data_IF_295335858220
#
_entry.id   IF_295335858220
#
_cell.length_a   1.000
_cell.length_b   1.000
_cell.length_c   1.000
_cell.angle_alpha   90.00
_cell.angle_beta   90.00
_cell.angle_gamma   90.00
#
_symmetry.space_group_name_H-M   'P 1'
#
loop_
_entity.id
_entity.type
_entity.pdbx_description
1 polymer ?
#
# COMPACT_ATOMS: atom_id res chain seq x y z
N UNK A 1 11.81 -1.55 3.61
CA UNK A 1 12.01 -2.10 2.36
C UNK A 1 11.69 -1.54 1.18
N UNK A 2 10.83 -0.72 0.87
CA UNK A 2 9.77 -0.60 -0.45
C UNK A 2 10.92 1.05 -1.04
N UNK A 3 11.14 2.18 -0.10
CA UNK A 3 11.65 2.76 -0.30
C UNK A 3 13.43 2.41 -0.49
N UNK A 4 14.11 1.69 -0.02
CA UNK A 4 15.24 0.75 -0.29
C UNK A 4 15.35 0.71 -1.46
N UNK A 5 14.49 -0.05 -2.08
CA UNK A 5 14.58 -1.16 -3.56
C UNK A 5 14.36 -0.03 -4.40
N UNK A 6 13.75 1.14 -4.41
CA UNK A 6 13.56 2.37 -5.45
C UNK A 6 15.01 2.85 -5.51
N UNK A 7 15.31 3.35 -4.69
CA UNK A 7 16.67 4.23 -4.48
C UNK A 7 17.67 3.21 -5.37
N UNK A 8 17.79 2.25 -4.36
CA UNK A 8 19.11 0.84 -4.27
C UNK A 8 19.18 0.40 -5.93
N UNK A 9 17.89 0.47 -6.84
CA UNK A 9 17.88 0.07 -8.22
C UNK A 9 17.15 0.86 -9.37
N UNK A 10 16.33 1.70 -8.96
CA UNK A 10 15.85 2.88 -10.15
C UNK A 10 17.10 4.23 -9.91
N UNK A 11 17.51 4.14 -8.98
CA UNK A 11 17.96 5.37 -8.65
C UNK A 11 16.45 6.73 -8.73
N UNK A 12 15.39 6.46 -8.59
CA UNK A 12 14.32 7.65 -7.98
C UNK A 12 13.59 7.20 -6.71
N UNK A 13 13.32 8.28 -6.19
CA UNK A 13 12.95 8.62 -5.15
C UNK A 13 11.23 9.06 -5.04
N UNK A 14 10.78 7.87 -4.66
CA UNK A 14 9.19 8.00 -4.63
C UNK A 14 8.77 7.90 -2.93
N UNK A 15 7.95 9.20 -2.33
CA UNK A 15 7.06 8.85 -1.86
C UNK A 15 5.38 8.45 -1.50
N UNK A 16 5.05 8.02 -2.37
CA UNK A 16 3.80 7.86 -2.64
C UNK A 16 3.57 6.33 -1.84
N UNK A 17 4.23 5.62 -1.05
CA UNK A 17 4.18 4.73 -0.05
C UNK A 17 2.87 5.13 1.25
N UNK A 18 2.42 5.86 1.67
CA UNK A 18 1.63 6.66 2.33
C UNK A 18 0.35 6.19 1.70
N UNK A 19 0.30 6.77 0.77
CA UNK A 19 -1.09 6.53 0.05
C UNK A 19 -1.43 4.79 -0.13
N UNK A 20 -0.37 4.30 -0.93
CA UNK A 20 -0.69 2.86 -1.04
C UNK A 20 -1.17 2.23 0.51
N UNK A 21 -0.66 2.44 1.83
CA UNK A 21 -0.83 1.98 3.08
C UNK A 21 -2.31 2.49 3.53
N UNK A 22 -2.64 4.07 3.09
CA UNK A 22 -3.65 4.14 3.41
C UNK A 22 -4.58 3.39 2.80
N UNK A 23 -4.66 3.01 1.20
CA UNK A 23 -5.54 2.43 0.35
C UNK A 23 -5.87 1.46 1.15
N UNK A 24 -4.68 0.61 1.87
CA UNK A 24 -4.73 -0.80 2.16
C UNK A 24 -5.51 -0.83 3.53
N UNK A 25 -5.49 -0.23 4.59
CA UNK A 25 -5.87 0.40 5.82
C UNK A 25 -7.57 0.56 5.86
N UNK A 26 -7.47 1.54 4.57
CA UNK A 26 -9.15 1.58 4.36
C UNK A 26 -9.95 1.14 3.76
N UNK A 27 -9.60 0.38 3.04
CA UNK A 27 -10.49 -0.82 1.92
C UNK A 27 -10.71 -1.70 2.65
N UNK A 28 -9.97 -2.01 3.79
CA UNK A 28 -10.46 -3.27 5.09
C UNK A 28 -11.51 -2.34 6.09
N UNK A 29 -11.46 -1.63 6.35
CA UNK A 29 -11.71 -0.52 7.61
C UNK A 29 -13.13 -0.84 6.89
N UNK A 30 -13.46 0.02 5.69
CA UNK A 30 -14.95 0.22 4.91
C UNK A 30 -15.66 -1.14 4.91
N UNK A 31 -15.08 -2.30 4.79
CA UNK A 31 -15.61 -3.82 5.11
C UNK A 31 -15.52 -4.24 6.68
N UNK A 32 -15.03 -3.44 7.38
CA UNK A 32 -15.46 -4.26 8.69
C UNK A 32 -16.89 -3.16 8.89
N UNK A 33 -16.74 -1.92 8.51
CA UNK A 33 -17.61 -0.96 8.99
C UNK A 33 -19.15 -1.41 8.61
N UNK A 34 -19.10 -1.70 7.23
CA UNK A 34 -20.41 -2.16 6.54
C UNK A 34 -20.89 -3.23 6.96
N UNK A 35 -20.33 -4.40 6.96
CA UNK A 35 -20.46 -5.60 6.62
C UNK A 35 -20.42 -6.40 7.77
N UNK A 36 -19.59 -6.08 9.19
CA UNK A 36 -19.07 -6.78 10.35
C UNK A 36 -17.91 -7.21 10.04
N UNK A 37 -17.63 -7.57 11.36
CA UNK A 37 -15.73 -8.04 11.44
C UNK A 37 -16.35 -9.69 11.27
N UNK A 38 -15.45 -9.88 10.40
CA UNK A 38 -15.43 -11.25 10.16
C UNK A 38 -14.13 -11.83 9.07
N UNK A 39 -13.61 -12.64 9.61
CA UNK A 39 -12.17 -13.26 8.35
C UNK A 39 -12.32 -13.38 7.27
N UNK A 40 -13.27 -13.62 6.61
CA UNK A 40 -13.90 -13.49 5.16
C UNK A 40 -14.03 -11.88 4.90
N UNK A 41 -14.67 -11.30 5.56
CA UNK A 41 -14.79 -9.56 4.84
C UNK A 41 -13.31 -9.04 4.66
N UNK A 42 -12.56 -9.67 5.72
CA UNK A 42 -11.25 -8.84 5.72
C UNK A 42 -9.80 -9.63 4.95
N UNK A 43 -10.46 -11.11 4.23
CA UNK A 43 -9.74 -11.00 3.01
C UNK A 43 -10.34 -10.83 1.68
N UNK A 44 -11.73 -10.42 2.01
CA UNK A 44 -12.24 -9.83 0.31
C UNK A 44 -11.63 -8.48 0.35
N UNK A 45 -11.12 -7.59 1.55
CA UNK A 45 -11.21 -6.36 1.94
C UNK A 45 -9.55 -5.98 1.32
N UNK A 46 -8.30 -6.87 1.41
CA UNK A 46 -7.41 -7.23 0.89
C UNK A 46 -7.36 -7.17 -0.06
N UNK A 47 -8.00 -7.85 -1.02
CA UNK A 47 -8.23 -8.44 -1.92
C UNK A 47 -8.88 -6.84 -2.93
N UNK A 48 -9.60 -6.49 -2.55
CA UNK A 48 -9.91 -5.29 -3.53
C UNK A 48 -9.45 -4.43 -3.18
N UNK A 49 -8.76 -3.60 -1.90
CA UNK A 49 -7.83 -2.93 -1.89
C UNK A 49 -6.09 -3.10 -2.90
N UNK A 50 -5.78 -4.55 -2.85
CA UNK A 50 -5.06 -4.69 -4.31
C UNK A 50 -5.37 -4.33 -4.85
N UNK A 51 -6.58 -4.22 -5.39
CA UNK A 51 -7.01 -4.15 -7.03
C UNK A 51 -7.09 -3.09 -7.08
N UNK A 52 -7.32 -2.36 -6.19
CA UNK A 52 -7.64 -0.86 -6.29
C UNK A 52 -6.14 -0.14 -6.12
N UNK A 53 -5.37 -0.67 -5.43
CA UNK A 53 -3.43 0.08 -5.27
C UNK A 53 -2.77 -0.42 -6.71
N UNK A 54 -3.35 -1.51 -7.62
CA UNK A 54 -2.87 -1.67 -8.72
C UNK A 54 -3.33 -0.74 -10.07
N UNK A 55 -4.96 -0.79 -10.06
CA UNK A 55 -5.53 0.39 -10.72
C UNK A 55 -4.92 1.82 -10.61
N UNK A 56 -4.76 2.30 -9.46
CA UNK A 56 -4.21 3.38 -8.50
C UNK A 56 -2.64 3.48 -9.25
N UNK A 57 -1.70 2.70 -9.45
CA UNK A 57 -0.71 2.38 -9.36
C UNK A 57 -0.14 2.66 -10.82
N UNK A 58 -0.94 1.88 -11.47
CA UNK A 58 -1.21 2.10 -13.10
C UNK A 58 -1.19 3.50 -13.96
N UNK A 59 -2.05 4.09 -12.94
CA UNK A 59 -2.31 5.92 -13.82
C UNK A 59 -1.40 6.46 -13.84
N UNK A 60 -0.66 6.36 -11.85
CA UNK A 60 -0.13 7.19 -11.86
C UNK A 60 1.27 6.74 -12.11
N UNK A 61 1.81 5.01 -13.03
CA UNK A 61 2.95 4.66 -13.71
C UNK A 61 3.02 5.58 -14.86
N UNK A 62 1.52 5.37 -15.35
CA UNK A 62 1.99 6.16 -16.94
C UNK A 62 1.96 7.43 -16.85
N UNK A 63 1.45 8.37 -16.03
CA UNK A 63 1.75 9.84 -16.02
C UNK A 63 3.04 10.15 -15.45
N UNK A 64 3.73 9.24 -14.99
CA UNK A 64 5.06 9.09 -14.64
C UNK A 64 6.10 9.11 -15.63
N UNK A 65 5.42 8.24 -16.77
CA UNK A 65 6.97 8.11 -18.07
C UNK A 65 6.64 9.12 -18.73
N UNK A 66 6.21 10.43 -18.10
CA UNK A 66 6.73 11.99 -18.83
C UNK A 66 7.56 12.64 -18.39
N UNK A 67 7.81 12.34 -17.13
CA UNK A 67 8.65 13.16 -16.10
C UNK A 67 10.12 12.62 -15.91
N UNK A 68 11.15 14.00 -15.78
CA UNK A 68 12.24 14.00 -14.93
C UNK A 68 12.54 13.63 -13.70
N UNK A 69 13.86 12.98 -13.09
CA UNK A 69 13.49 11.97 -11.86
C UNK A 69 13.09 12.92 -10.94
N UNK A 70 13.59 14.81 -11.03
CA UNK A 70 12.99 15.09 -9.60
C UNK A 70 11.65 15.17 -9.83
N UNK A 71 10.97 15.81 -10.98
CA UNK A 71 9.59 16.14 -10.80
C UNK A 71 8.80 14.83 -10.38
N UNK A 72 9.03 13.94 -10.76
CA UNK A 72 8.72 12.12 -10.38
C UNK A 72 8.27 12.41 -8.53
N UNK A 73 9.56 12.48 -7.51
CA UNK A 73 9.89 12.54 -6.08
C UNK A 73 8.26 13.72 -5.66
N UNK A 74 7.79 14.80 -6.49
CA UNK A 74 7.23 15.73 -6.21
C UNK A 74 5.69 15.59 -7.00
N UNK A 75 5.55 14.74 -7.56
CA UNK A 75 4.51 14.17 -8.44
C UNK A 75 3.88 13.27 -7.36
N UNK A 76 4.80 12.26 -6.85
CA UNK A 76 4.19 11.25 -5.91
C UNK A 76 3.94 11.64 -4.44
N UNK A 77 4.50 13.03 -3.50
CA UNK A 77 4.13 13.42 -2.79
C UNK A 77 2.88 14.57 -3.01
N UNK A 78 2.89 15.18 -3.72
CA UNK A 78 1.72 15.61 -4.19
C UNK A 78 0.33 15.03 -4.33
N UNK A 79 0.58 13.56 -4.85
CA UNK A 79 -0.83 12.66 -5.11
C UNK A 79 -0.94 12.47 -3.39
N UNK A 80 0.31 11.78 -2.95
CA UNK A 80 -0.16 11.38 -1.84
C UNK A 80 -1.26 12.35 -0.70
N UNK A 81 -0.69 13.44 -0.65
CA UNK A 81 -0.93 14.75 -0.28
C UNK A 81 -2.73 14.47 -0.82
N UNK A 82 -3.04 14.89 -1.93
CA UNK A 82 -4.36 14.50 -2.56
C UNK A 82 -5.37 13.45 -1.96
N UNK A 83 -4.30 12.43 -1.89
CA UNK A 83 -5.28 10.97 -1.58
C UNK A 83 -5.59 11.70 0.12
N UNK A 84 -4.65 12.27 0.88
CA UNK A 84 -5.05 12.19 2.31
C UNK A 84 -6.10 13.19 2.58
N UNK A 85 -5.83 13.95 1.62
CA UNK A 85 -7.34 15.36 2.20
C UNK A 85 -8.82 14.65 1.62
N UNK A 86 -8.37 13.90 0.37
CA UNK A 86 -9.76 13.06 -0.29
C UNK A 86 -10.13 12.32 0.82
N UNK A 87 -9.29 11.54 1.70
CA UNK A 87 -10.00 10.52 2.97
C UNK A 87 -9.98 11.31 3.74
N UNK A 88 -10.05 12.57 4.34
CA UNK A 88 -10.32 13.28 5.36
C UNK A 88 -12.32 13.98 5.20
N UNK A 89 -12.23 14.71 3.26
CA UNK A 89 -13.19 15.19 2.94
C UNK A 89 -14.12 14.17 2.46
N UNK A 90 -13.91 13.13 2.60
CA UNK A 90 -15.23 12.22 1.56
C UNK A 90 -15.98 11.52 2.46
N UNK A 91 -16.98 12.10 3.04
CA UNK A 91 -17.43 11.90 4.52
C UNK A 91 -18.63 10.85 4.28
N UNK A 92 -19.16 10.45 3.21
CA UNK A 92 -20.01 9.07 2.36
C UNK A 92 -19.76 8.16 2.04
N UNK A 93 -18.41 8.18 2.11
CA UNK A 93 -17.05 7.08 1.83
C UNK A 93 -16.40 6.47 2.93
N UNK A 94 -15.88 7.38 3.73
CA UNK A 94 -14.88 7.27 4.43
C UNK A 94 -15.10 7.95 6.08
N UNK A 95 -16.53 8.13 6.12
CA UNK A 95 -16.67 9.20 7.24
C UNK A 95 -16.00 10.32 7.47
N UNK A 96 -14.96 10.52 6.34
CA UNK A 96 -14.50 11.90 6.79
C UNK A 96 -13.17 11.68 7.91
N UNK A 97 -13.17 13.23 8.51
CA UNK A 97 -12.45 12.96 9.84
C UNK A 97 -12.70 12.23 10.83
N UNK A 98 -13.90 12.21 11.14
CA UNK A 98 -14.61 11.30 12.27
C UNK A 98 -13.80 9.46 12.08
N UNK A 99 -13.38 9.06 11.15
CA UNK A 99 -12.85 8.21 10.83
C UNK A 99 -14.10 6.99 11.29
N UNK A 100 -13.17 5.59 10.97
CA UNK A 100 -14.07 4.27 11.77
C UNK A 100 -14.00 3.87 13.11
N UNK A 101 -14.59 3.72 13.68
CA UNK A 101 -14.86 2.80 14.60
C UNK A 101 -15.35 1.17 14.33
N UNK A 102 -14.58 -0.08 14.43
CA UNK A 102 -14.82 -0.94 13.82
C UNK A 102 -14.10 -1.73 14.99
N UNK A 103 -14.64 -3.20 15.38
CA UNK A 103 -13.77 -4.16 15.98
C UNK A 103 -12.49 -4.75 15.25
N UNK A 104 -11.64 -5.14 16.42
CA UNK A 104 -10.75 -6.36 16.17
C UNK A 104 -11.65 -8.02 15.75
N UNK A 105 -11.49 -8.67 14.71
CA UNK A 105 -11.80 -9.89 14.48
C UNK A 105 -11.03 -10.88 16.33
N UNK A 106 -11.65 -11.75 16.64
CA UNK A 106 -11.53 -12.37 17.92
C UNK A 106 -10.12 -12.76 17.43
N UNK A 107 -9.63 -13.40 16.61
CA UNK A 107 -8.50 -14.32 16.05
C UNK A 107 -7.00 -13.04 16.62
N UNK A 108 -7.55 -11.60 16.45
CA UNK A 108 -6.66 -10.77 15.81
C UNK A 108 -6.46 -9.84 17.70
N UNK A 109 -7.50 -11.06 18.83
CA UNK A 109 -7.74 -9.61 19.95
C UNK A 109 -7.02 -10.40 21.13
N UNK A 110 -5.88 -11.81 20.34
CA UNK A 110 -5.12 -12.36 21.26
C UNK A 110 -3.84 -11.83 20.70
N UNK A 111 -2.94 -11.21 21.94
CA UNK A 111 -1.75 -10.51 21.56
C UNK A 111 -0.29 -11.65 20.89
N UNK A 112 -0.56 -12.72 21.28
CA UNK A 112 0.44 -13.84 21.01
C UNK A 112 0.65 -14.19 19.19
N UNK A 113 -0.76 -14.31 19.13
CA UNK A 113 -0.90 -15.05 17.75
C UNK A 113 -1.34 -13.87 17.01
N UNK A 114 -1.52 -12.54 17.34
CA UNK A 114 -1.19 -11.37 16.39
C UNK A 114 0.29 -11.07 16.48
N UNK A 115 1.39 -10.70 17.11
CA UNK A 115 2.92 -10.89 17.19
C UNK A 115 3.28 -11.71 16.49
N UNK A 116 2.66 -13.05 16.10
CA UNK A 116 3.65 -14.64 15.36
C UNK A 116 2.40 -14.08 14.27
N UNK A 117 1.37 -14.00 13.55
CA UNK A 117 0.88 -13.25 12.41
C UNK A 117 2.05 -12.56 11.59
N UNK A 118 1.91 -11.23 12.29
CA UNK A 118 2.42 -10.31 11.51
C UNK A 118 4.30 -10.79 11.45
N UNK A 119 4.62 -11.48 12.51
CA UNK A 119 6.18 -12.03 12.18
C UNK A 119 6.16 -12.72 11.12
N UNK A 120 5.62 -13.72 10.97
CA UNK A 120 5.04 -14.83 9.72
C UNK A 120 4.81 -13.77 8.22
N UNK A 121 3.91 -13.03 8.32
CA UNK A 121 3.72 -11.93 7.14
C UNK A 121 4.75 -11.00 6.91
N UNK A 122 5.87 -10.50 8.42
CA UNK A 122 7.00 -10.16 7.55
C UNK A 122 8.07 -10.78 7.38
N UNK A 123 8.31 -12.22 7.26
CA UNK A 123 9.16 -12.98 7.05
C UNK A 123 8.88 -13.05 5.72
N UNK A 124 7.59 -13.28 5.45
CA UNK A 124 6.96 -13.97 3.79
C UNK A 124 7.73 -12.90 2.75
N UNK A 125 6.94 -11.59 3.36
CA UNK A 125 7.31 -10.11 2.56
C UNK A 125 8.59 -10.25 2.10
N UNK A 126 9.44 -10.26 3.17
CA UNK A 126 10.86 -10.03 2.94
C UNK A 126 11.73 -11.57 2.33
N UNK A 127 11.29 -12.47 2.57
CA UNK A 127 11.70 -13.56 1.25
C UNK A 127 11.24 -13.46 -0.27
N UNK A 128 9.51 -12.95 -0.06
CA UNK A 128 9.41 -12.38 -1.62
C UNK A 128 9.91 -11.35 -2.79
N UNK A 129 10.27 -10.23 -1.40
CA UNK A 129 11.09 -9.16 -2.25
C UNK A 129 12.82 -9.59 -2.38
N UNK A 130 13.17 -10.40 -1.50
CA UNK A 130 14.40 -11.25 -1.86
C UNK A 130 14.18 -12.09 -2.91
N UNK A 131 13.52 -12.58 -3.14
CA UNK A 131 13.49 -13.58 -4.37
C UNK A 131 12.87 -12.95 -5.61
N UNK A 132 12.19 -11.69 -5.71
CA UNK A 132 12.16 -10.81 -6.79
C UNK A 132 13.20 -9.98 -6.98
N UNK A 133 14.10 -9.50 -6.52
CA UNK A 133 15.12 -8.82 -6.43
C UNK A 133 16.34 -9.54 -7.17
N UNK A 134 16.60 -10.72 -6.44
CA UNK A 134 17.34 -12.00 -7.26
C UNK A 134 17.01 -12.28 -8.71
N UNK A 135 15.58 -11.90 -9.02
CA UNK A 135 15.03 -12.50 -10.51
C UNK A 135 15.45 -11.88 -11.35
N UNK A 136 15.43 -11.93 -13.01
CA UNK A 136 16.28 -11.39 -13.90
C UNK A 136 15.18 -10.18 -13.99
N UNK A 137 14.24 -9.60 -13.44
CA UNK A 137 13.35 -7.91 -13.79
C UNK A 137 14.28 -7.07 -12.57
N UNK A 138 14.93 -7.81 -11.74
CA UNK A 138 15.99 -6.91 -10.98
C UNK A 138 16.97 -6.36 -11.31
N UNK A 139 17.77 -7.66 -12.37
CA UNK A 139 18.41 -7.71 -13.16
C UNK A 139 18.47 -6.12 -14.23
N UNK A 140 17.21 -6.48 -14.75
CA UNK A 140 16.83 -5.74 -16.24
C UNK A 140 16.49 -3.83 -15.26
N UNK A 141 16.14 -3.62 -14.54
CA UNK A 141 15.82 -2.44 -13.95
C UNK A 141 17.46 -2.14 -13.25
N UNK A 142 18.01 -2.75 -12.87
CA UNK A 142 19.60 -1.94 -12.44
C UNK A 142 20.48 -1.60 -13.93
N UNK A 143 19.40 -2.34 -14.64
CA UNK A 143 20.28 -1.89 -16.01
C UNK A 143 20.56 -0.58 -17.11
N UNK A 144 18.73 -0.21 -16.06
CA UNK A 144 17.83 1.10 -16.37
C UNK A 144 18.12 2.37 -16.15
N UNK A 145 19.48 2.12 -14.80
CA UNK A 145 19.56 2.51 -14.05
C UNK A 145 21.52 3.60 -14.07
N UNK A 146 21.51 2.70 -14.93
CA UNK A 146 23.17 2.90 -15.66
C UNK A 146 23.18 3.68 -17.01
#
# INVERSE_FOLDING_TARGET
MSFDVLLGYTGIVSFGHCMFFGIGAYGVALLFDRQGVSITNFLIGIVAAIIISVIVSYIIGLLSLRLKSHFYAMLTLAISQLFFVLAEKWRGLTHGGDGFTFGVPDLFRDRFTFYYVTLICLIVIFILLRLFTKSSIGKVLKAISQ
#
